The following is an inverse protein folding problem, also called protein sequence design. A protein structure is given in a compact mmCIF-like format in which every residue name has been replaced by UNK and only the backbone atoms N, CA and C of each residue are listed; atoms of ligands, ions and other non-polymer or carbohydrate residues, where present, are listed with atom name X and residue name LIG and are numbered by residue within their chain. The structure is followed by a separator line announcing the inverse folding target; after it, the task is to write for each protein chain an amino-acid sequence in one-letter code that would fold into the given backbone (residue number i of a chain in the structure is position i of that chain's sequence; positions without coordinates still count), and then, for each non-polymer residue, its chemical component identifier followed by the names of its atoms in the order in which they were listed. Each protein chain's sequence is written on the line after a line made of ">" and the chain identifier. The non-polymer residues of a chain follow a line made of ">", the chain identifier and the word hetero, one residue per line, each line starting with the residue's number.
data_IF_451828744174
#
_entry.id   IF_451828744174
#
_cell.length_a   1.000
_cell.length_b   1.000
_cell.length_c   1.000
_cell.angle_alpha   90.00
_cell.angle_beta   90.00
_cell.angle_gamma   90.00
#
_symmetry.space_group_name_H-M   'P 1'
#
loop_
_entity.id
_entity.type
_entity.pdbx_description
1 polymer ?
#
# COMPACT_ATOMS: atom_id res chain seq x y z
N UNK A 1 -1.53 -9.13 -5.25
CA UNK A 1 -2.80 -9.02 -6.47
C UNK A 1 -2.72 -10.34 -7.17
N UNK A 2 -4.02 -10.65 -6.97
CA UNK A 2 -4.59 -12.05 -7.96
C UNK A 2 -5.73 -11.60 -8.97
N UNK A 3 -5.99 -11.97 -9.91
CA UNK A 3 -7.15 -11.67 -10.64
C UNK A 3 -8.07 -12.83 -10.91
N UNK A 4 -8.95 -12.28 -11.03
CA UNK A 4 -10.04 -13.51 -10.84
C UNK A 4 -11.64 -12.67 -12.18
N UNK A 5 -11.12 -13.84 -13.31
CA UNK A 5 -12.11 -13.06 -14.77
C UNK A 5 -13.49 -13.05 -13.89
N UNK A 6 -14.11 -12.11 -13.27
CA UNK A 6 -15.53 -12.26 -13.38
C UNK A 6 -15.86 -10.47 -14.02
N UNK A 7 -16.70 -10.04 -14.14
CA UNK A 7 -17.35 -9.04 -14.79
C UNK A 7 -16.66 -7.42 -14.44
N UNK A 8 -16.20 -7.29 -13.39
CA UNK A 8 -15.91 -6.53 -12.69
C UNK A 8 -14.62 -5.74 -12.16
N UNK A 9 -14.15 -6.35 -12.80
CA UNK A 9 -12.31 -5.23 -12.51
C UNK A 9 -11.91 -5.19 -11.04
N UNK A 10 -12.04 -6.22 -10.19
CA UNK A 10 -12.16 -6.38 -8.84
C UNK A 10 -10.62 -7.20 -8.58
N UNK A 11 -9.65 -6.84 -7.51
CA UNK A 11 -8.16 -7.04 -7.15
C UNK A 11 -8.46 -7.52 -5.90
N UNK A 12 -7.77 -8.44 -5.55
CA UNK A 12 -7.49 -8.77 -4.20
C UNK A 12 -5.84 -8.30 -3.95
N UNK A 13 -6.49 -7.02 -2.74
CA UNK A 13 -4.73 -6.34 -2.54
C UNK A 13 -4.73 -6.50 -0.85
N UNK A 14 -3.17 -7.22 -0.55
CA UNK A 14 -2.87 -7.70 0.78
C UNK A 14 -2.55 -6.32 1.26
N UNK A 15 -3.39 -5.96 2.81
CA UNK A 15 -2.71 -4.26 3.09
C UNK A 15 -2.19 -4.90 4.75
N UNK A 16 -0.80 -4.71 4.70
CA UNK A 16 -0.12 -5.15 6.00
C UNK A 16 -1.14 -6.51 6.46
N UNK A 17 -1.19 -7.80 6.09
CA UNK A 17 -1.67 -9.00 6.33
C UNK A 17 -3.38 -9.13 6.19
N UNK A 18 -4.14 -7.72 6.00
CA UNK A 18 -5.38 -7.59 5.66
C UNK A 18 -5.91 -7.53 4.18
N UNK A 19 -6.30 -8.73 3.28
CA UNK A 19 -7.01 -9.15 2.36
C UNK A 19 -7.79 -8.22 2.41
N UNK A 20 -8.12 -7.47 1.34
CA UNK A 20 -9.20 -6.56 0.56
C UNK A 20 -9.53 -7.05 -0.96
N UNK A 21 -10.56 -6.69 -1.40
CA UNK A 21 -11.13 -6.05 -2.86
C UNK A 21 -10.85 -5.19 -3.48
N UNK A 22 -10.87 -4.65 -4.11
CA UNK A 22 -10.07 -3.01 -4.64
C UNK A 22 -10.84 -3.21 -5.94
N UNK A 23 -11.37 -1.75 -6.45
CA UNK A 23 -11.78 -2.28 -7.70
C UNK A 23 -10.50 -1.70 -8.89
N UNK A 24 -10.01 -1.52 -9.64
CA UNK A 24 -8.71 -1.97 -10.54
C UNK A 24 -9.26 -1.65 -12.02
N UNK A 25 -10.50 -0.90 -12.11
CA UNK A 25 -10.89 -0.35 -13.36
C UNK A 25 -10.34 0.77 -13.72
N UNK A 26 -10.24 1.75 -13.00
CA UNK A 26 -9.04 2.92 -13.67
C UNK A 26 -7.79 2.90 -13.76
N UNK A 27 -7.29 2.05 -13.71
CA UNK A 27 -5.89 1.58 -14.09
C UNK A 27 -5.66 0.06 -15.32
N UNK A 28 -6.71 -0.03 -15.76
CA UNK A 28 -7.04 -1.63 -16.41
C UNK A 28 -6.04 -1.78 -17.39
N UNK A 29 -5.21 -2.49 -17.28
CA UNK A 29 -4.18 -2.96 -18.50
C UNK A 29 -3.05 -2.04 -17.92
N UNK A 30 -2.97 -1.70 -16.58
CA UNK A 30 -1.76 -0.98 -16.79
C UNK A 30 -1.21 -1.78 -15.14
N UNK A 31 -1.77 -2.36 -14.82
CA UNK A 31 -1.43 -3.17 -13.34
C UNK A 31 -1.55 -5.06 -13.29
N UNK A 32 -0.37 -5.52 -12.65
CA UNK A 32 0.09 -6.87 -12.81
C UNK A 32 -0.30 -7.39 -11.37
N UNK A 33 -0.15 -8.19 -11.18
CA UNK A 33 -0.39 -9.64 -10.12
C UNK A 33 1.52 -9.52 -9.56
N UNK A 34 1.61 -8.93 -8.56
CA UNK A 34 2.90 -8.67 -7.84
C UNK A 34 3.16 -6.85 -7.82
N UNK A 35 2.36 -5.81 -8.43
CA UNK A 35 2.47 -3.98 -8.59
C UNK A 35 1.78 -3.98 -7.12
N UNK A 36 2.24 -2.59 -6.90
CA UNK A 36 2.11 -2.01 -5.97
C UNK A 36 0.79 -0.92 -6.27
N UNK A 37 -0.09 -0.08 -5.67
CA UNK A 37 -1.28 0.56 -6.21
C UNK A 37 -1.68 1.23 -5.08
N UNK A 38 -1.58 2.30 -4.83
CA UNK A 38 -2.71 3.12 -4.07
C UNK A 38 -3.98 3.23 -4.37
N UNK A 39 -4.77 3.20 -3.46
CA UNK A 39 -6.38 2.93 -3.22
C UNK A 39 -6.37 4.07 -2.13
N UNK A 40 -7.63 4.70 -2.47
CA UNK A 40 -8.73 5.29 -2.28
C UNK A 40 -10.38 5.34 -2.42
N UNK A 41 -10.51 5.34 -0.99
CA UNK A 41 -12.32 4.56 -0.74
C UNK A 41 -12.58 3.59 -1.91
N UNK A 42 -11.75 2.16 -1.77
CA UNK A 42 -12.24 1.30 -2.54
C UNK A 42 -11.41 1.03 -3.98
N UNK A 43 -11.01 1.98 -4.53
CA UNK A 43 -10.85 2.32 -6.27
C UNK A 43 -9.00 2.06 -5.66
N UNK A 44 -8.64 1.69 -6.61
CA UNK A 44 -6.97 2.00 -7.08
C UNK A 44 -7.12 3.08 -8.40
N UNK A 45 -6.12 3.72 -7.45
CA UNK A 45 -6.08 4.90 -8.73
C UNK A 45 -4.40 5.51 -9.20
N UNK A 46 -3.83 4.82 -8.62
CA UNK A 46 -2.59 5.08 -9.23
C UNK A 46 -1.65 3.60 -9.01
N UNK A 47 -0.95 3.11 -9.96
CA UNK A 47 0.16 2.05 -9.91
C UNK A 47 1.06 2.93 -8.97
N UNK A 48 1.73 2.50 -8.25
CA UNK A 48 3.20 2.15 -7.45
C UNK A 48 3.85 1.77 -7.90
N UNK A 49 5.37 1.89 -8.60
CA UNK A 49 6.52 1.14 -8.67
C UNK A 49 7.12 0.32 -7.21
N UNK A 50 7.25 -1.12 -7.53
CA UNK A 50 8.34 -1.40 -6.29
C UNK A 50 9.05 -0.87 -5.13
N UNK A 51 10.22 0.38 -6.24
CA UNK A 51 11.16 0.60 -5.33
C UNK A 51 11.11 1.81 -4.89
N UNK A 52 9.41 2.27 -5.40
CA UNK A 52 9.30 3.80 -4.78
C UNK A 52 7.84 3.16 -3.45
N UNK A 53 7.43 2.44 -3.56
CA UNK A 53 6.74 1.47 -2.47
C UNK A 53 7.76 0.70 -1.21
N UNK A 54 9.05 0.68 -1.54
CA UNK A 54 10.18 -0.28 -0.39
C UNK A 54 10.83 1.65 0.23
N UNK A 55 11.03 2.70 -0.81
CA UNK A 55 11.72 3.93 -0.28
C UNK A 55 10.43 4.47 0.51
N UNK A 56 9.08 4.36 0.30
CA UNK A 56 8.05 5.18 0.93
C UNK A 56 8.25 4.29 2.44
N UNK A 57 7.84 2.48 2.61
CA UNK A 57 8.37 1.94 3.49
C UNK A 57 9.13 2.18 4.38
N UNK A 58 10.27 2.60 4.07
CA UNK A 58 11.70 2.43 4.64
C UNK A 58 11.63 4.00 4.92
N UNK A 59 11.38 4.92 4.76
CA UNK A 59 11.05 6.26 5.22
C UNK A 59 10.04 6.39 6.34
N UNK A 60 9.06 5.63 6.18
CA UNK A 60 7.68 5.55 7.46
C UNK A 60 8.72 4.77 8.63
N UNK A 61 9.63 3.70 8.12
CA UNK A 61 9.96 3.03 9.32
C UNK A 61 10.99 3.73 9.84
N UNK A 62 11.66 4.71 9.46
CA UNK A 62 12.75 5.66 9.58
C UNK A 62 12.18 6.21 10.89
N UNK A 63 10.99 7.38 9.89
CA UNK A 63 10.14 7.98 10.74
C UNK A 63 9.09 7.34 12.09
N UNK A 64 8.92 5.92 11.95
CA UNK A 64 8.88 5.24 13.41
C UNK A 64 9.90 5.37 14.76
N UNK A 65 11.18 5.03 13.90
CA UNK A 65 12.50 4.62 14.85
C UNK A 65 12.93 6.45 15.42
N UNK A 66 13.06 7.00 14.77
CA UNK A 66 13.18 8.88 15.05
C UNK A 66 11.77 9.28 16.40
N UNK A 67 10.47 9.25 16.01
CA UNK A 67 9.68 9.22 16.96
C UNK A 67 9.76 8.45 18.38
N UNK A 68 9.89 7.40 17.99
CA UNK A 68 10.23 6.49 19.38
C UNK A 68 11.60 6.91 19.98
N UNK A 69 12.36 7.48 19.75
CA UNK A 69 13.70 8.04 20.18
C UNK A 69 13.21 9.40 20.91
N UNK A 70 12.33 10.10 20.18
CA UNK A 70 11.89 11.45 20.82
C UNK A 70 10.70 11.52 22.23
N UNK A 71 10.00 9.94 21.64
CA UNK A 71 9.34 9.35 23.13
C UNK A 71 9.98 9.28 24.29
N UNK A 72 11.10 8.68 23.87
CA UNK A 72 11.83 7.93 25.05
C UNK A 72 12.54 9.05 25.62
N UNK A 73 12.78 10.63 25.45
CA UNK A 73 13.62 11.31 25.40
C UNK A 73 12.67 12.20 26.99
N UNK A 74 11.73 11.78 27.26
CA UNK A 74 10.45 12.90 27.83
C UNK A 74 10.14 12.73 29.17
N UNK A 75 10.40 11.71 29.51
CA UNK A 75 10.40 10.75 30.93
C UNK A 75 10.96 10.97 32.40
N UNK A 76 11.72 12.09 32.18
CA UNK A 76 12.94 12.74 33.43
C UNK A 76 12.54 13.67 33.62
N UNK A 77 11.26 14.49 34.08
CA UNK A 77 10.80 15.39 34.92
C UNK A 77 8.95 15.53 35.62
#
# INVERSE_FOLDING_TARGET
>A
ISYSDDDENLALCDFIGLEREVNIQLLKGEVSVGDYVIVHVGYAIQKMDIEDALETIKTFKDFEDFQKELETGFDIV
#
